data_IF_856339598424
#
_entry.id   IF_856339598424
#
_cell.length_a   1.000
_cell.length_b   1.000
_cell.length_c   1.000
_cell.angle_alpha   90.00
_cell.angle_beta   90.00
_cell.angle_gamma   90.00
#
_symmetry.space_group_name_H-M   'P 1'
#
loop_
_entity.id
_entity.type
_entity.pdbx_description
1 polymer ?
#
# COMPACT_ATOMS: atom_id res chain seq x y z
N UNK A 1 6.55 18.32 -10.99
CA UNK A 1 5.17 18.32 -10.89
C UNK A 1 5.56 16.46 -9.78
N UNK A 2 4.90 16.60 -8.66
CA UNK A 2 5.07 15.36 -7.87
C UNK A 2 4.04 14.23 -9.56
N UNK A 3 5.00 13.49 -9.76
CA UNK A 3 4.71 11.43 -10.38
C UNK A 3 4.21 11.14 -9.20
N UNK A 4 2.70 10.44 -9.85
CA UNK A 4 1.80 9.51 -9.07
C UNK A 4 1.76 8.32 -9.24
N UNK A 5 1.94 7.16 -8.59
CA UNK A 5 1.63 5.34 -9.12
C UNK A 5 0.41 4.80 -7.90
N UNK A 6 -0.05 3.93 -8.83
CA UNK A 6 -0.79 3.11 -8.04
C UNK A 6 -0.75 1.84 -8.34
N UNK A 7 -0.85 1.18 -6.85
CA UNK A 7 -0.87 -0.42 -7.16
C UNK A 7 -2.06 -0.98 -6.71
N UNK A 8 -2.32 -1.77 -7.49
CA UNK A 8 -3.32 -3.14 -7.14
C UNK A 8 -3.41 -4.49 -7.20
N UNK A 9 -4.11 -5.20 -6.72
CA UNK A 9 -3.98 -6.42 -6.91
C UNK A 9 -5.21 -6.86 -5.34
N UNK A 10 -5.15 -8.26 -5.58
CA UNK A 10 -5.92 -9.22 -4.72
C UNK A 10 -4.92 -9.09 -3.29
N UNK A 11 -5.44 -9.55 -2.19
CA UNK A 11 -4.93 -9.71 -1.02
C UNK A 11 -3.72 -10.79 -1.29
N UNK A 12 -2.52 -10.70 -0.91
CA UNK A 12 -1.45 -11.93 -1.12
C UNK A 12 -0.83 -11.99 -2.57
N UNK A 13 -1.36 -10.67 -3.20
CA UNK A 13 -0.70 -10.96 -4.56
C UNK A 13 0.30 -10.25 -4.73
N UNK A 14 1.04 -9.29 -3.38
CA UNK A 14 2.60 -9.10 -3.85
C UNK A 14 2.58 -7.73 -4.02
N UNK A 15 1.30 -6.70 -3.70
CA UNK A 15 1.54 -5.48 -4.37
C UNK A 15 2.35 -4.85 -3.14
N UNK A 16 2.83 -5.31 -1.91
CA UNK A 16 3.85 -4.53 -1.06
C UNK A 16 5.36 -4.73 -1.62
N UNK A 17 5.53 -5.95 -1.91
CA UNK A 17 7.07 -6.28 -2.73
C UNK A 17 6.92 -5.32 -4.09
N UNK A 18 5.83 -5.60 -4.63
CA UNK A 18 6.39 -4.37 -6.13
C UNK A 18 6.54 -3.23 -5.74
N UNK A 19 6.14 -2.97 -4.54
CA UNK A 19 5.81 -1.20 -4.01
C UNK A 19 7.59 -0.71 -3.15
N UNK A 20 8.07 -1.76 -2.53
CA UNK A 20 9.26 -1.25 -2.24
C UNK A 20 10.49 -1.59 -3.52
N UNK A 21 10.28 -3.02 -4.01
CA UNK A 21 11.03 -3.16 -5.21
C UNK A 21 11.24 -1.87 -6.25
N UNK A 22 10.24 -1.42 -6.57
CA UNK A 22 9.57 -0.59 -7.22
C UNK A 22 10.23 0.80 -7.12
N UNK A 23 10.20 0.93 -5.79
CA UNK A 23 10.58 2.35 -4.80
C UNK A 23 12.26 2.12 -4.85
N UNK A 24 12.58 1.08 -4.57
CA UNK A 24 14.31 1.09 -4.37
C UNK A 24 14.86 0.65 -5.63
N UNK A 25 14.62 0.78 -6.65
CA UNK A 25 14.54 1.02 -8.29
C UNK A 25 14.45 2.11 -8.51
N UNK A 26 13.33 3.01 -8.21
CA UNK A 26 13.42 4.41 -8.54
C UNK A 26 14.70 5.33 -7.83
N UNK A 27 14.93 4.65 -6.54
CA UNK A 27 15.90 5.55 -5.91
C UNK A 27 17.14 5.55 -6.87
N UNK A 28 17.39 3.99 -7.01
CA UNK A 28 18.06 3.82 -7.55
C UNK A 28 18.51 4.59 -8.64
N UNK A 29 17.38 4.77 -9.96
CA UNK A 29 17.57 5.06 -11.30
C UNK A 29 18.14 6.76 -10.82
N UNK A 30 17.58 7.53 -10.04
CA UNK A 30 17.63 8.87 -9.36
C UNK A 30 19.36 9.33 -9.06
N UNK A 31 19.88 8.92 -8.09
CA UNK A 31 21.35 7.97 -7.80
C UNK A 31 22.25 8.18 -8.64
N UNK A 32 22.11 6.98 -9.58
CA UNK A 32 22.56 6.88 -11.35
C UNK A 32 22.52 7.87 -11.87
N UNK A 33 21.62 8.86 -12.21
CA UNK A 33 21.39 10.24 -13.10
C UNK A 33 22.14 11.28 -12.25
N UNK A 34 22.18 11.35 -10.81
CA UNK A 34 23.36 12.39 -10.20
C UNK A 34 24.87 11.89 -10.80
N UNK A 35 24.95 10.75 -10.57
CA UNK A 35 26.32 9.76 -10.53
C UNK A 35 26.58 10.20 -12.12
N UNK A 36 26.15 10.29 -13.10
CA UNK A 36 26.31 10.21 -14.41
C UNK A 36 26.55 8.98 -15.11
N UNK A 37 25.92 8.05 -14.38
CA UNK A 37 26.10 6.56 -14.81
C UNK A 37 26.26 6.17 -16.25
N UNK A 38 26.92 6.62 -16.94
CA UNK A 38 26.47 6.84 -18.62
C UNK A 38 26.56 5.17 -19.37
N UNK A 39 27.59 4.33 -19.01
CA UNK A 39 27.26 3.25 -19.64
C UNK A 39 26.63 2.16 -19.15
N UNK A 40 25.94 2.13 -20.24
CA UNK A 40 24.69 0.82 -19.75
C UNK A 40 24.90 -0.38 -19.21
N UNK A 41 26.41 -1.35 -19.29
CA UNK A 41 26.80 -1.94 -18.71
C UNK A 41 26.99 -2.09 -16.98
N UNK A 42 27.52 -1.22 -16.90
CA UNK A 42 27.70 0.03 -15.40
C UNK A 42 26.45 0.01 -15.15
N UNK A 43 25.27 0.48 -15.67
CA UNK A 43 24.21 0.57 -15.08
C UNK A 43 23.30 -0.48 -14.81
N UNK A 44 23.37 -1.34 -15.59
CA UNK A 44 22.79 -2.71 -15.58
C UNK A 44 23.41 -3.73 -14.49
N UNK A 45 25.11 -3.31 -14.29
CA UNK A 45 25.23 -3.86 -13.18
C UNK A 45 24.79 -3.46 -11.86
N UNK A 46 24.96 -2.05 -11.47
CA UNK A 46 24.85 -1.77 -10.16
C UNK A 46 23.03 -2.02 -9.70
N UNK A 47 22.11 -1.62 -10.96
CA UNK A 47 20.82 -2.16 -10.66
C UNK A 47 20.66 -3.52 -10.50
N UNK A 48 21.47 -4.37 -10.78
CA UNK A 48 21.63 -6.01 -10.39
C UNK A 48 21.89 -6.02 -9.30
N UNK A 49 23.18 -5.01 -8.18
CA UNK A 49 23.42 -5.11 -7.38
C UNK A 49 21.97 -4.66 -6.34
N UNK A 50 21.97 -3.58 -6.41
CA UNK A 50 20.27 -2.79 -5.60
C UNK A 50 19.09 -3.81 -5.81
N UNK A 51 19.01 -4.29 -6.95
CA UNK A 51 17.76 -5.09 -6.84
C UNK A 51 17.94 -6.25 -5.98
N UNK A 52 18.71 -6.92 -6.12
CA UNK A 52 18.90 -8.19 -5.49
C UNK A 52 19.30 -7.82 -3.67
N UNK A 53 19.80 -6.68 -3.52
CA UNK A 53 19.80 -6.93 -2.10
C UNK A 53 18.39 -5.88 -2.03
N UNK A 54 17.76 -5.28 -2.57
CA UNK A 54 16.26 -5.12 -2.06
C UNK A 54 14.91 -6.39 -2.19
N UNK A 55 15.64 -7.31 -2.66
CA UNK A 55 14.44 -8.37 -2.72
C UNK A 55 15.10 -9.46 -1.59
N UNK A 56 16.29 -9.60 -1.05
CA UNK A 56 16.99 -9.99 -0.14
C UNK A 56 16.25 -9.39 1.69
N UNK A 57 16.70 -8.22 1.74
CA UNK A 57 16.33 -7.53 2.64
C UNK A 57 14.86 -7.85 2.70
N UNK A 58 13.74 -7.72 1.62
CA UNK A 58 12.01 -7.69 1.68
C UNK A 58 11.71 -9.07 2.27
N UNK A 59 12.74 -10.09 1.43
CA UNK A 59 12.06 -11.47 1.83
C UNK A 59 13.05 -12.31 3.65
N UNK A 60 13.88 -11.54 3.59
CA UNK A 60 14.34 -11.69 4.86
C UNK A 60 13.58 -11.15 6.36
N UNK A 61 13.01 -9.72 6.43
CA UNK A 61 12.18 -9.33 6.80
C UNK A 61 11.48 -7.95 6.27
N UNK A 62 10.33 -8.01 6.06
CA UNK A 62 9.42 -7.35 5.46
C UNK A 62 9.47 -5.89 6.10
N UNK A 63 8.89 -6.01 7.66
CA UNK A 63 8.97 -4.34 8.17
C UNK A 63 9.79 -4.25 8.63
N UNK A 64 10.99 -4.76 8.38
CA UNK A 64 12.24 -3.96 9.12
C UNK A 64 12.65 -3.66 7.24
N UNK A 65 12.22 -4.42 6.27
CA UNK A 65 13.56 -3.66 4.72
C UNK A 65 12.15 -2.18 4.88
N UNK A 66 11.60 -2.03 5.10
CA UNK A 66 10.32 -1.07 5.29
C UNK A 66 10.84 0.20 6.20
N UNK A 67 10.84 -0.10 7.25
CA UNK A 67 11.68 0.70 8.40
C UNK A 67 12.99 1.16 8.43
N UNK A 68 13.91 0.25 7.88
CA UNK A 68 15.31 0.80 7.38
C UNK A 68 15.49 1.32 6.24
N UNK A 69 14.50 1.72 5.01
CA UNK A 69 14.36 2.42 4.28
C UNK A 69 14.47 4.06 3.86
N UNK A 70 15.86 4.26 3.90
CA UNK A 70 15.96 5.79 3.57
C UNK A 70 15.18 6.27 2.11
N UNK A 71 14.19 6.15 1.75
CA UNK A 71 13.72 6.63 0.54
C UNK A 71 13.54 8.13 0.64
N UNK A 72 14.82 8.78 -0.18
CA UNK A 72 14.85 10.40 -0.59
C UNK A 72 13.90 11.28 -1.49
N UNK A 73 13.34 10.58 -2.30
CA UNK A 73 12.55 10.91 -3.35
C UNK A 73 11.49 10.13 -3.79
N UNK A 74 11.00 8.84 -3.20
CA UNK A 74 9.81 7.78 -3.63
C UNK A 74 9.19 8.06 -2.12
N UNK A 75 7.94 8.09 -1.93
CA UNK A 75 7.17 8.01 -0.93
C UNK A 75 5.74 6.75 -0.80
N UNK A 76 6.09 5.85 -0.01
CA UNK A 76 4.67 5.34 0.12
C UNK A 76 3.64 5.96 0.62
N UNK A 77 2.56 5.51 0.25
CA UNK A 77 1.36 5.19 1.22
C UNK A 77 0.07 4.53 0.37
N UNK A 78 -1.18 4.85 1.85
CA UNK A 78 -1.93 4.06 1.04
C UNK A 78 -3.30 4.56 1.62
N UNK A 79 -4.58 4.83 0.96
CA UNK A 79 -5.59 5.11 0.80
C UNK A 79 -6.56 4.71 2.48
N UNK A 80 -5.84 3.33 2.78
CA UNK A 80 -6.22 2.77 3.94
C UNK A 80 -5.62 3.31 5.61
N UNK A 81 -4.47 4.22 4.95
CA UNK A 81 -3.96 4.74 6.71
C UNK A 81 -4.24 5.52 7.39
N UNK A 82 -5.71 6.81 6.84
CA UNK A 82 -6.05 8.05 7.18
C UNK A 82 -7.05 7.00 8.18
N UNK A 83 -7.61 5.86 7.77
CA UNK A 83 -8.62 5.59 8.99
C UNK A 83 -7.55 4.85 10.44
N UNK A 84 -6.42 4.04 9.26
CA UNK A 84 -5.63 3.24 10.66
C UNK A 84 -5.38 4.29 11.94
N UNK A 85 -4.82 5.37 11.18
CA UNK A 85 -4.20 6.53 11.97
C UNK A 85 -5.30 7.27 12.96
N UNK A 86 -6.76 7.20 12.38
CA UNK A 86 -7.90 7.68 13.10
C UNK A 86 -8.20 6.85 14.49
N UNK A 87 -8.13 5.15 13.87
CA UNK A 87 -8.46 3.95 14.97
C UNK A 87 -7.35 4.25 16.16
N UNK A 88 -6.33 4.43 15.84
CA UNK A 88 -5.29 4.25 16.30
C UNK A 88 -5.40 5.29 17.65
N UNK A 89 -5.61 6.57 17.19
CA UNK A 89 -6.18 7.97 17.69
C UNK A 89 -7.22 7.34 19.14
N UNK A 90 -7.91 6.90 18.06
CA UNK A 90 -9.26 6.61 18.90
C UNK A 90 -9.08 5.78 20.55
N UNK A 91 -8.51 4.58 19.77
CA UNK A 91 -7.95 3.52 20.78
C UNK A 91 -7.24 3.83 21.55
N UNK A 92 -6.04 4.97 21.91
CA UNK A 92 -4.85 5.35 22.53
C UNK A 92 -3.90 4.53 22.46
N UNK A 93 -3.88 3.34 21.03
CA UNK A 93 -2.65 2.53 21.78
C UNK A 93 -1.77 2.68 20.82
N UNK A 94 -1.05 1.79 20.88
CA UNK A 94 0.41 1.12 20.71
C UNK A 94 0.00 1.21 18.60
N UNK A 95 1.23 1.39 18.52
CA UNK A 95 1.85 1.18 16.70
C UNK A 95 1.34 -0.22 16.09
N UNK A 96 2.16 -0.82 16.79
CA UNK A 96 1.91 -2.42 16.49
C UNK A 96 0.38 -3.20 16.30
N UNK A 97 -0.76 -2.70 16.49
CA UNK A 97 -1.83 -2.95 16.94
C UNK A 97 -2.77 -2.89 15.78
N UNK A 98 -2.30 -1.76 14.82
CA UNK A 98 -2.75 -0.95 14.07
C UNK A 98 -2.27 -0.93 12.67
N UNK A 99 -0.45 -1.02 12.42
CA UNK A 99 -0.18 -1.19 11.27
C UNK A 99 0.70 -2.31 11.17
N UNK A 100 0.67 -3.41 12.14
CA UNK A 100 1.19 -4.57 11.98
C UNK A 100 0.43 -5.30 11.52
N UNK A 101 0.54 -6.67 10.63
CA UNK A 101 -0.42 -7.28 9.89
C UNK A 101 -1.27 -8.55 10.79
N UNK A 102 0.59 -8.99 11.63
CA UNK A 102 -0.18 -9.90 12.81
C UNK A 102 -0.79 -9.63 14.17
N UNK A 103 -0.33 -8.17 14.65
CA UNK A 103 -0.97 -7.97 15.47
C UNK A 103 -2.55 -7.64 15.12
N UNK A 104 -3.59 -7.37 13.89
CA UNK A 104 -4.24 -7.19 13.36
C UNK A 104 -5.33 -8.19 13.44
N UNK A 105 -4.75 -9.41 13.29
CA UNK A 105 -5.23 -10.87 13.57
C UNK A 105 -5.23 -11.57 15.13
N UNK A 106 -4.38 -10.74 15.92
CA UNK A 106 -3.67 -11.57 17.23
C UNK A 106 -4.36 -10.56 18.58
N UNK A 107 -5.16 -9.53 18.21
CA UNK A 107 -5.50 -8.99 19.19
C UNK A 107 -7.19 -8.51 18.62
N UNK A 108 -7.89 -8.39 20.29
CA UNK A 108 -9.15 -7.71 20.11
C UNK A 108 -9.25 -6.45 20.92
N UNK A 109 -10.34 -5.77 20.44
CA UNK A 109 -10.30 -4.44 21.23
C UNK A 109 -12.37 -4.67 22.14
N UNK A 110 -12.15 -4.63 23.37
CA UNK A 110 -12.90 -4.47 23.55
C UNK A 110 -14.15 -3.44 23.67
N UNK A 111 -15.69 -3.47 23.04
CA UNK A 111 -16.43 -2.35 22.51
C UNK A 111 -16.85 -1.48 23.63
N UNK A 112 -16.87 -2.07 24.59
CA UNK A 112 -16.94 -1.22 25.87
C UNK A 112 -16.11 -0.26 26.37
N UNK A 113 -14.59 -0.42 26.70
CA UNK A 113 -13.77 -0.10 27.49
C UNK A 113 -12.63 0.80 26.51
N UNK A 114 -12.59 -0.27 25.07
CA UNK A 114 -11.63 0.49 24.50
C UNK A 114 -10.33 -0.50 24.87
N UNK A 115 -10.00 -1.11 25.48
CA UNK A 115 -9.18 -2.24 26.04
C UNK A 115 -8.80 -2.60 25.02
N UNK A 116 -7.60 -3.26 24.45
CA UNK A 116 -6.97 -4.21 23.69
C UNK A 116 -6.15 -5.45 24.42
N UNK A 117 -6.44 -6.67 24.05
CA UNK A 117 -5.82 -7.90 24.11
C UNK A 117 -5.50 -8.33 23.44
N UNK A 118 -4.18 -8.89 24.35
CA UNK A 118 -3.60 -9.81 23.02
C UNK A 118 -3.87 -11.19 23.24
N UNK A 119 -3.77 -11.85 22.16
CA UNK A 119 -3.91 -13.50 21.93
C UNK A 119 -3.35 -14.15 20.93
N UNK A 120 -3.57 -15.29 21.09
CA UNK A 120 -2.46 -16.55 20.44
C UNK A 120 -4.03 -16.71 19.39
N UNK A 121 -4.65 -16.67 19.40
CA UNK A 121 -5.76 -17.04 18.44
C UNK A 121 -6.82 -16.29 18.44
N UNK A 122 -7.49 -15.89 17.26
CA UNK A 122 -8.42 -14.86 17.50
C UNK A 122 -9.90 -16.21 18.50
N UNK A 123 -10.22 -15.35 19.41
CA UNK A 123 -11.47 -16.55 20.14
C UNK A 123 -12.79 -16.34 19.43
N UNK A 124 -13.64 -17.49 19.47
CA UNK A 124 -15.22 -18.04 18.93
C UNK A 124 -15.64 -17.03 19.80
N UNK A 125 -16.89 -16.34 19.15
CA UNK A 125 -18.28 -16.00 19.31
C UNK A 125 -17.48 -13.95 19.49
N UNK A 126 -16.75 -13.52 18.73
CA UNK A 126 -15.91 -12.44 18.32
C UNK A 126 -17.39 -11.78 18.06
N UNK A 127 -17.46 -9.85 18.00
CA UNK A 127 -18.77 -9.58 17.25
C UNK A 127 -17.91 -9.19 16.49
N UNK A 128 -18.98 -9.34 14.92
CA UNK A 128 -18.74 -9.40 13.52
C UNK A 128 -19.10 -8.13 13.34
N UNK A 129 -18.62 -7.11 12.15
CA UNK A 129 -19.17 -6.19 11.35
C UNK A 129 -20.89 -6.37 11.17
N UNK A 130 -21.07 -7.17 10.74
CA UNK A 130 -23.07 -7.42 10.52
C UNK A 130 -23.06 -7.21 11.85
N UNK A 131 -22.92 -7.77 12.92
CA UNK A 131 -23.20 -7.89 14.40
C UNK A 131 -23.46 -6.33 14.96
N UNK A 132 -22.71 -5.26 14.37
CA UNK A 132 -22.57 -4.15 15.07
C UNK A 132 -23.54 -3.07 14.06
N UNK A 133 -23.38 -3.68 12.76
CA UNK A 133 -24.86 -2.94 11.85
C UNK A 133 -26.18 -3.28 12.68
N UNK A 134 -26.38 -4.17 12.47
CA UNK A 134 -27.97 -4.74 13.31
C UNK A 134 -27.81 -4.39 15.19
N UNK A 135 -26.36 -3.48 15.31
CA UNK A 135 -27.19 -3.03 16.68
C UNK A 135 -26.35 -3.91 17.78
N UNK A 136 -25.54 -4.93 17.77
CA UNK A 136 -25.56 -6.06 18.70
C UNK A 136 -23.68 -5.34 19.34
N UNK A 137 -24.46 -4.64 19.88
CA UNK A 137 -22.48 -3.37 20.20
C UNK A 137 -22.21 -3.69 21.30
N UNK A 138 -22.13 -4.82 21.58
CA UNK A 138 -21.52 -5.27 23.77
C UNK A 138 -20.36 -6.63 23.44
N UNK A 139 -19.06 -6.03 23.20
CA UNK A 139 -18.17 -7.36 23.62
C UNK A 139 -16.95 -7.03 22.61
N UNK A 140 -16.22 -8.23 22.15
CA UNK A 140 -14.79 -8.22 21.99
C UNK A 140 -14.86 -8.19 20.16
N UNK A 141 -14.12 -7.53 19.80
CA UNK A 141 -13.78 -7.68 18.04
C UNK A 141 -11.99 -7.50 17.79
N UNK A 142 -12.40 -8.37 16.90
CA UNK A 142 -10.84 -8.05 16.25
C UNK A 142 -10.40 -6.67 16.25
N UNK A 143 -8.84 -6.54 15.82
CA UNK A 143 -8.51 -4.85 15.67
C UNK A 143 -8.49 -4.79 14.03
N UNK A 144 -8.61 -5.85 13.49
CA UNK A 144 -9.11 -5.66 12.12
C UNK A 144 -10.48 -5.41 11.57
N UNK A 145 -11.33 -6.26 11.88
CA UNK A 145 -12.87 -5.44 11.97
C UNK A 145 -13.48 -4.53 12.68
N UNK A 146 -12.80 -4.08 13.45
CA UNK A 146 -12.77 -2.55 14.12
C UNK A 146 -12.72 -1.36 13.43
N UNK A 147 -10.97 -1.90 12.55
CA UNK A 147 -10.66 -0.87 11.71
C UNK A 147 -11.55 -0.81 10.15
N UNK A 148 -11.75 -1.88 10.24
CA UNK A 148 -13.25 -2.08 8.79
C UNK A 148 -14.64 -1.20 8.83
N UNK A 149 -14.37 -1.62 9.95
CA UNK A 149 -16.07 -1.18 10.64
C UNK A 149 -16.05 0.26 10.68
N UNK A 150 -14.96 0.72 11.37
CA UNK A 150 -14.93 2.52 11.74
C UNK A 150 -14.84 3.21 10.48
N UNK A 151 -13.92 2.39 9.27
CA UNK A 151 -13.41 3.25 8.04
C UNK A 151 -14.54 3.21 7.39
N UNK A 152 -15.81 2.12 7.46
CA UNK A 152 -16.44 1.89 6.09
C UNK A 152 -18.06 2.45 6.71
N UNK A 153 -18.48 1.69 8.15
CA UNK A 153 -19.66 1.70 8.37
C UNK A 153 -20.08 2.87 9.26
N UNK A 154 -18.79 3.21 9.73
CA UNK A 154 -18.98 4.72 10.25
C UNK A 154 -18.43 5.88 9.35
N UNK A 155 -17.43 5.64 9.12
CA UNK A 155 -16.88 7.14 8.46
C UNK A 155 -17.15 7.73 7.09
N UNK A 156 -17.36 6.45 5.96
CA UNK A 156 -17.79 6.51 4.96
C UNK A 156 -19.74 6.71 5.07
N UNK A 157 -20.15 5.88 5.61
CA UNK A 157 -21.59 5.85 5.95
C UNK A 157 -21.66 7.69 6.13
N UNK A 158 -21.68 8.70 6.66
CA UNK A 158 -21.52 9.73 7.39
C UNK A 158 -21.29 10.80 6.64
N UNK A 159 -19.55 10.81 6.04
CA UNK A 159 -18.43 12.06 5.51
C UNK A 159 -18.87 11.43 3.86
N UNK A 160 -19.62 9.90 3.42
CA UNK A 160 -19.33 10.00 1.77
C UNK A 160 -18.03 8.88 1.40
N UNK A 161 -18.43 8.40 0.42
CA UNK A 161 -17.69 6.97 -0.04
C UNK A 161 -16.66 7.13 -0.38
N UNK A 162 -16.14 8.37 -0.22
CA UNK A 162 -14.94 9.43 -1.05
C UNK A 162 -14.05 10.37 0.19
N UNK A 163 -14.30 9.55 1.47
CA UNK A 163 -13.93 10.87 2.98
C UNK A 163 -12.57 10.37 2.35
N UNK A 164 -11.71 9.30 2.39
CA UNK A 164 -10.87 8.80 2.47
C UNK A 164 -9.67 9.26 1.38
N UNK A 165 -10.55 9.29 0.02
CA UNK A 165 -9.71 9.72 -0.92
C UNK A 165 -9.76 11.33 -0.57
N UNK A 166 -10.61 12.13 0.04
CA UNK A 166 -10.54 13.71 -0.03
C UNK A 166 -9.65 13.47 1.51
N UNK A 167 -9.38 12.82 2.25
CA UNK A 167 -8.46 13.33 3.75
C UNK A 167 -7.15 12.86 2.77
N UNK A 168 -7.08 11.96 1.77
CA UNK A 168 -5.42 11.80 1.05
C UNK A 168 -5.41 12.55 0.31
N UNK A 169 -6.09 13.50 -0.66
CA UNK A 169 -6.10 14.39 -1.26
C UNK A 169 -5.50 15.54 -0.73
N UNK A 170 -6.32 16.18 0.25
CA UNK A 170 -5.70 17.03 0.97
C UNK A 170 -3.75 17.10 2.30
N UNK A 171 -3.88 15.79 2.42
CA UNK A 171 -2.61 15.27 2.70
C UNK A 171 -1.78 15.52 1.82
N UNK A 172 -1.66 15.39 0.03
CA UNK A 172 -1.02 15.18 -0.78
C UNK A 172 -1.03 17.08 -0.99
N UNK A 173 -2.07 17.67 -1.17
CA UNK A 173 -1.72 19.43 -1.18
C UNK A 173 -0.99 19.68 -0.11
N UNK A 174 -0.84 19.39 0.99
CA UNK A 174 -0.10 20.04 1.81
C UNK A 174 0.94 19.71 2.17
N UNK A 175 1.65 18.46 1.55
CA UNK A 175 3.05 17.87 0.95
C UNK A 175 3.68 18.24 -0.09
N UNK A 176 2.88 19.04 -0.82
CA UNK A 176 3.26 19.39 -2.65
C UNK A 176 4.20 20.38 -2.18
N UNK A 177 4.30 21.32 -0.84
CA UNK A 177 5.06 21.92 -1.14
C UNK A 177 6.87 21.50 -0.35
N UNK A 178 6.77 20.27 0.58
CA UNK A 178 7.87 19.84 1.00
C UNK A 178 8.32 18.38 0.19
N UNK A 179 7.82 18.39 -1.06
CA UNK A 179 7.95 17.44 -2.23
C UNK A 179 7.60 17.89 -3.39
N UNK A 180 8.22 18.83 -4.05
CA UNK A 180 7.66 19.10 -5.16
C UNK A 180 8.17 18.10 -6.38
N UNK A 181 9.02 17.76 -6.30
CA UNK A 181 9.85 16.50 -7.10
C UNK A 181 9.74 15.10 -6.93
N UNK A 182 9.12 14.68 -6.08
CA UNK A 182 8.97 13.17 -5.55
C UNK A 182 7.82 12.42 -6.36
N UNK A 183 8.21 10.90 -6.50
CA UNK A 183 7.02 10.41 -6.62
C UNK A 183 6.24 9.66 -5.46
N UNK A 184 4.85 9.11 -5.36
CA UNK A 184 4.20 9.06 -4.53
C UNK A 184 3.85 7.71 -4.93
N UNK A 185 4.13 6.21 -4.28
CA UNK A 185 3.38 5.26 -4.67
C UNK A 185 2.50 4.88 -3.69
N UNK A 186 1.28 4.82 -4.49
CA UNK A 186 -0.29 4.32 -3.42
C UNK A 186 -0.03 2.76 -3.60
N UNK A 187 0.02 2.29 -2.85
CA UNK A 187 0.90 0.55 -2.39
C UNK A 187 -1.14 -0.36 -2.45
N UNK A 188 -2.11 0.32 -2.13
CA UNK A 188 -3.29 -0.38 -1.90
C UNK A 188 -4.19 0.18 -2.78
N UNK A 189 -4.80 0.06 -4.07
CA UNK A 189 -5.95 0.33 -4.36
C UNK A 189 -7.25 -0.80 -4.24
N UNK A 190 -8.51 0.01 -3.65
CA UNK A 190 -9.38 -1.45 -3.63
C UNK A 190 -10.58 -0.47 -3.99
N UNK A 191 -10.40 1.00 -4.15
CA UNK A 191 -12.21 1.20 -4.27
C UNK A 191 -12.38 2.06 -5.75
N UNK A 192 -12.98 1.75 -6.72
CA UNK A 192 -13.61 3.09 -7.47
C UNK A 192 -12.84 4.21 -7.42
N UNK A 193 -13.13 5.10 -6.19
CA UNK A 193 -13.14 6.11 -6.37
C UNK A 193 -11.75 6.85 -6.15
N UNK A 194 -11.01 5.77 -5.30
CA UNK A 194 -9.32 6.02 -5.45
C UNK A 194 -9.05 5.46 -7.13
N UNK A 195 -9.23 4.42 -7.34
CA UNK A 195 -8.57 4.79 -8.53
C UNK A 195 -9.00 5.74 -9.58
N UNK A 196 -10.10 6.56 -9.53
CA UNK A 196 -10.81 7.42 -10.43
C UNK A 196 -9.90 8.59 -9.65
N UNK A 197 -9.50 8.89 -8.58
CA UNK A 197 -8.85 9.96 -7.81
C UNK A 197 -7.44 10.12 -8.68
N UNK A 198 -6.77 8.54 -8.87
CA UNK A 198 -5.58 8.83 -9.34
C UNK A 198 -5.29 8.48 -10.75
N UNK A 199 -6.17 8.41 -11.11
CA UNK A 199 -6.56 8.56 -13.15
C UNK A 199 -6.76 9.90 -12.91
N UNK A 200 -7.41 10.68 -12.54
CA UNK A 200 -8.03 12.14 -12.63
C UNK A 200 -6.56 13.03 -12.36
N UNK A 201 -5.56 12.23 -11.67
CA UNK A 201 -4.29 12.80 -11.43
C UNK A 201 -3.19 11.98 -12.17
N UNK A 202 -3.38 11.57 -13.49
CA UNK A 202 -2.52 11.27 -14.32
C UNK A 202 -1.44 10.05 -13.89
N UNK A 203 -1.96 9.38 -13.05
CA UNK A 203 -1.01 8.37 -11.89
C UNK A 203 -1.43 7.00 -13.14
N UNK A 204 0.80 6.24 -13.22
CA UNK A 204 0.62 5.23 -13.49
C UNK A 204 -0.10 3.91 -12.48
N UNK A 205 -0.95 3.17 -13.34
CA UNK A 205 -1.87 2.27 -12.50
C UNK A 205 -1.17 1.03 -13.31
N UNK A 206 -0.44 0.37 -12.17
CA UNK A 206 0.06 -0.90 -11.69
C UNK A 206 -1.15 -2.33 -11.36
N UNK A 207 -1.17 -3.61 -12.03
CA UNK A 207 -2.02 -4.48 -11.36
C UNK A 207 -1.39 -5.22 -11.08
N UNK A 208 -0.91 -5.87 -10.12
CA UNK A 208 0.27 -7.32 -9.72
C UNK A 208 -1.13 -8.22 -9.58
N UNK A 209 -0.53 -9.63 -10.08
CA UNK A 209 -1.18 -10.58 -10.08
C UNK A 209 0.04 -12.06 -9.44
N UNK A 210 -0.26 -12.89 -8.81
CA UNK A 210 0.37 -13.87 -8.44
C UNK A 210 -0.05 -14.94 -8.93
N UNK A 211 0.40 -16.02 -9.71
CA UNK A 211 0.05 -16.85 -10.52
C UNK A 211 0.51 -18.23 -9.34
N UNK A 212 -1.13 -19.25 -8.98
CA UNK A 212 -1.33 -20.18 -8.17
C UNK A 212 -1.83 -19.74 -7.14
N UNK A 213 -2.08 -18.45 -6.87
CA UNK A 213 -2.42 -17.99 -5.25
C UNK A 213 -4.18 -17.79 -5.58
N UNK A 214 -4.59 -18.67 -4.20
CA UNK A 214 -6.06 -18.92 -4.43
C UNK A 214 -6.59 -17.30 -4.08
N UNK A 215 -7.78 -16.32 -4.71
CA UNK A 215 -7.78 -15.38 -3.94
C UNK A 215 -8.29 -15.43 -2.60
N UNK A 216 -7.85 -14.92 -1.25
CA UNK A 216 -8.47 -14.83 -0.48
C UNK A 216 -8.90 -13.65 -0.43
N UNK A 217 -10.47 -13.65 0.31
CA UNK A 217 -11.71 -12.58 0.85
C UNK A 217 -10.83 -11.50 0.78
N UNK A 218 -11.08 -10.27 0.69
CA UNK A 218 -10.72 -8.87 1.00
C UNK A 218 -11.96 -8.05 -0.12
N UNK A 219 -11.44 -6.50 0.52
CA UNK A 219 -12.45 -5.59 0.02
C UNK A 219 -11.71 -5.54 -1.12
N UNK A 220 -11.74 -5.94 -2.79
CA UNK A 220 -11.71 -5.50 -3.75
C UNK A 220 -13.08 -5.00 -4.58
N UNK A 221 -13.10 -4.24 -4.79
CA UNK A 221 -14.39 -3.21 -5.90
C UNK A 221 -14.22 -3.10 -6.37
N UNK A 222 -13.31 -3.02 -7.43
CA UNK A 222 -12.62 -3.23 -9.00
C UNK A 222 -13.52 -4.06 -9.73
N UNK A 223 -13.64 -3.78 -10.86
CA UNK A 223 -13.71 -5.01 -11.66
C UNK A 223 -12.80 -5.43 -12.54
N UNK A 224 -12.87 -6.17 -13.04
CA UNK A 224 -11.55 -6.83 -13.62
C UNK A 224 -11.03 -6.42 -14.87
N UNK A 225 -12.19 -5.24 -15.80
CA UNK A 225 -12.26 -4.71 -16.69
C UNK A 225 -11.73 -3.50 -16.79
N UNK A 226 -11.29 -3.02 -15.48
CA UNK A 226 -10.03 -1.71 -15.67
C UNK A 226 -9.12 -1.73 -16.55
N UNK A 227 -8.76 -0.41 -16.18
CA UNK A 227 -7.62 -0.60 -17.44
C UNK A 227 -6.00 0.13 -16.36
N UNK A 228 -5.33 -1.04 -16.66
CA UNK A 228 -3.85 -1.05 -16.30
C UNK A 228 -3.00 -0.42 -17.36
N UNK A 229 -1.82 0.60 -16.76
CA UNK A 229 -0.92 0.72 -17.68
C UNK A 229 0.67 -0.60 -17.76
N UNK A 230 0.29 -0.98 -16.71
CA UNK A 230 1.27 -2.09 -16.53
C UNK A 230 0.57 -3.39 -15.53
N UNK A 231 1.20 -4.63 -16.04
CA UNK A 231 0.39 -6.00 -15.71
C UNK A 231 1.69 -6.88 -14.87
N UNK A 232 1.96 -6.83 -13.87
CA UNK A 232 3.14 -7.69 -13.05
C UNK A 232 2.83 -9.35 -12.40
N UNK A 233 3.30 -9.81 -13.02
CA UNK A 233 3.09 -11.20 -12.38
C UNK A 233 4.00 -12.40 -11.60
N UNK A 234 3.82 -12.13 -10.20
CA UNK A 234 4.97 -13.08 -9.74
C UNK A 234 4.46 -14.52 -9.90
N UNK A 235 5.87 -15.55 -9.96
CA UNK A 235 5.57 -16.98 -10.51
C UNK A 235 6.00 -17.00 -8.68
N UNK A 236 4.64 -17.41 -7.95
CA UNK A 236 4.72 -18.09 -6.73
C UNK A 236 5.53 -17.29 -5.99
N UNK A 237 6.61 -17.42 -5.21
CA UNK A 237 7.54 -16.33 -4.15
C UNK A 237 8.41 -15.56 -4.74
N UNK A 238 8.61 -16.29 -5.99
CA UNK A 238 9.47 -15.08 -6.78
C UNK A 238 9.88 -14.05 -7.30
N UNK A 239 10.65 -13.42 -6.79
CA UNK A 239 10.82 -12.02 -6.79
C UNK A 239 11.60 -11.50 -7.96
N UNK A 240 12.67 -12.27 -7.69
CA UNK A 240 13.22 -12.24 -9.23
C UNK A 240 12.58 -12.03 -10.64
N UNK A 241 11.61 -13.08 -10.42
CA UNK A 241 10.68 -13.40 -11.79
C UNK A 241 10.22 -11.66 -12.48
N UNK A 242 10.48 -11.17 -11.70
CA UNK A 242 9.36 -9.90 -11.75
C UNK A 242 10.59 -8.32 -11.99
N UNK A 243 12.05 -8.73 -12.10
CA UNK A 243 13.07 -8.01 -11.87
C UNK A 243 12.74 -7.01 -12.97
N UNK A 244 12.72 -7.37 -14.28
CA UNK A 244 12.99 -6.60 -16.03
C UNK A 244 11.74 -5.85 -15.84
N UNK A 245 10.50 -6.62 -15.44
CA UNK A 245 9.00 -5.54 -15.38
C UNK A 245 9.00 -4.50 -14.54
N UNK A 246 10.24 -4.72 -13.42
CA UNK A 246 10.35 -3.52 -12.25
C UNK A 246 10.92 -2.32 -12.97
N UNK A 247 11.98 -2.78 -13.30
CA UNK A 247 12.91 -1.60 -14.21
C UNK A 247 12.46 -1.17 -15.31
N UNK A 248 11.62 -2.00 -16.15
CA UNK A 248 10.85 -1.15 -17.08
C UNK A 248 9.73 -0.23 -16.67
N UNK A 249 9.38 -0.34 -15.43
CA UNK A 249 8.30 0.11 -15.15
C UNK A 249 8.78 1.73 -14.54
N UNK A 250 9.88 1.71 -13.55
CA UNK A 250 10.55 2.70 -13.15
C UNK A 250 11.12 3.31 -14.21
N UNK A 251 11.83 2.89 -15.25
CA UNK A 251 12.14 3.65 -16.26
C UNK A 251 11.24 4.90 -16.86
N UNK A 252 9.77 4.08 -16.83
CA UNK A 252 8.59 5.01 -17.42
C UNK A 252 8.33 5.78 -16.61
N UNK A 253 8.33 5.85 -15.23
CA UNK A 253 8.05 6.61 -14.33
C UNK A 253 8.84 7.84 -14.85
N UNK A 254 10.32 7.88 -14.39
CA UNK A 254 11.49 8.36 -14.19
C UNK A 254 11.66 9.33 -15.38
N UNK A 255 11.61 8.77 -16.78
CA UNK A 255 11.94 9.23 -17.90
C UNK A 255 10.44 9.72 -18.71
N UNK A 256 9.32 9.62 -18.69
CA UNK A 256 8.19 9.56 -19.22
C UNK A 256 7.65 11.37 -17.83
N UNK A 257 8.03 12.54 -18.53
CA UNK A 257 7.77 13.52 -18.46
C UNK A 257 6.08 13.62 -19.21
N UNK A 258 5.14 14.55 -18.29
CA UNK A 258 3.77 14.62 -18.93
C UNK A 258 3.91 14.60 -20.75
N UNK A 259 4.20 14.04 -21.45
CA UNK A 259 3.90 14.50 -22.53
C UNK A 259 2.61 15.05 -22.60
N UNK A 260 2.37 16.28 -22.62
CA UNK A 260 1.67 17.48 -23.07
C UNK A 260 0.70 16.32 -24.42
N UNK A 261 -0.61 16.53 -23.93
CA UNK A 261 -1.66 15.97 -25.03
C UNK A 261 -2.22 17.52 -25.56
#
# INVERSE_FOLDING_TARGET
>A
MQKLVGIRGHRGAGKESVAFLLASTLEFIDESERLEINKESDYKKHFNIIYNDAVKKFVDDKDKAFADADFKHVYLDAFGDAPKAMVQQLLGCDYKYIWEDYWKDHAVVDLNTFDIKEVDELPDGLITVDDLIDGFGIGEMSIRDFILYFGINVMQKYFGRDVWVKSTAQNDKRNEEYFEDGIRIYTDIKAPTELTYLINKQAVIINVERRGYKKKGGLDLLKDDTRWDFNIQIKGNDLMSIKDDILKIAEYIYWHDEKSC
#
